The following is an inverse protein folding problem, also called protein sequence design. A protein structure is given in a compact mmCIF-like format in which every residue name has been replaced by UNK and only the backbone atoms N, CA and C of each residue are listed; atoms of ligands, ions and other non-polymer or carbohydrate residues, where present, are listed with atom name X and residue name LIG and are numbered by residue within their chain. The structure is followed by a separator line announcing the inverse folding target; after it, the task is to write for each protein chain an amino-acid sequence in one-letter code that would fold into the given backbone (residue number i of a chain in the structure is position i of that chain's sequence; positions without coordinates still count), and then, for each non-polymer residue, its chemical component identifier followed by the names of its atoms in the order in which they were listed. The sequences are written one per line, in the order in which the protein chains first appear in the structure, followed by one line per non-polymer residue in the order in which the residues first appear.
data_IF_985335007300
#
_entry.id   IF_985335007300
#
_cell.length_a   1.000
_cell.length_b   1.000
_cell.length_c   1.000
_cell.angle_alpha   90.00
_cell.angle_beta   90.00
_cell.angle_gamma   90.00
#
_symmetry.space_group_name_H-M   'P 1'
#
loop_
_entity.id
_entity.type
_entity.pdbx_description
1 polymer ?
#
# COMPACT_ATOMS: atom_id res chain seq x y z
N UNK A 1 4.89 -11.64 3.93
CA UNK A 1 3.31 -11.57 3.95
C UNK A 1 2.43 -11.88 3.33
N UNK A 2 3.21 -12.12 1.61
CA UNK A 2 2.65 -12.29 0.48
C UNK A 2 2.34 -13.77 0.94
N UNK A 3 2.68 -14.81 1.53
CA UNK A 3 2.75 -16.15 0.96
C UNK A 3 2.15 -16.97 2.72
N UNK A 4 1.19 -15.72 3.44
CA UNK A 4 0.44 -15.91 4.32
C UNK A 4 0.98 -16.42 5.48
N UNK A 5 2.14 -16.47 5.76
CA UNK A 5 3.09 -15.94 7.07
C UNK A 5 2.46 -15.31 8.63
N UNK A 6 2.40 -13.81 7.99
CA UNK A 6 2.28 -12.85 8.71
C UNK A 6 0.71 -12.84 8.29
N UNK A 7 -0.50 -11.88 9.36
CA UNK A 7 -1.92 -12.44 8.82
C UNK A 7 -1.16 -10.61 8.52
N UNK A 8 -2.22 -10.25 7.63
CA UNK A 8 -2.32 -9.05 6.33
C UNK A 8 -3.85 -8.62 6.23
N UNK A 9 -4.04 -7.20 5.95
CA UNK A 9 -5.45 -6.84 5.60
C UNK A 9 -5.47 -6.28 3.90
N UNK A 10 -5.77 -7.86 3.74
CA UNK A 10 -5.73 -7.60 2.23
C UNK A 10 -7.14 -6.40 2.07
N UNK A 11 -6.49 -5.86 0.85
CA UNK A 11 -7.33 -4.49 0.19
C UNK A 11 -7.44 -5.17 -1.21
N UNK A 12 -6.37 -5.80 -1.59
CA UNK A 12 -6.67 -6.11 -2.74
C UNK A 12 -5.76 -6.95 -3.78
N UNK A 13 -6.10 -7.76 -4.64
CA UNK A 13 -4.93 -8.71 -5.04
C UNK A 13 -5.55 -9.29 -6.87
N UNK A 14 -4.75 -9.29 -7.38
CA UNK A 14 -4.69 -10.10 -9.12
C UNK A 14 -3.33 -11.16 -9.11
N UNK A 15 -3.63 -11.24 -10.46
CA UNK A 15 -2.42 -12.65 -10.76
C UNK A 15 -1.11 -11.87 -10.58
N UNK A 16 -1.09 -10.51 -10.24
CA UNK A 16 0.82 -10.11 -10.42
C UNK A 16 0.87 -9.01 -9.26
N UNK A 17 -0.54 -8.73 -8.55
CA UNK A 17 -0.37 -7.44 -7.61
C UNK A 17 -0.92 -8.28 -6.36
N UNK A 18 -0.52 -7.33 -5.27
CA UNK A 18 -0.79 -7.53 -4.15
C UNK A 18 -1.22 -6.16 -3.63
N UNK A 19 -2.37 -5.58 -2.41
CA UNK A 19 -2.55 -4.85 -1.80
C UNK A 19 -2.95 -4.83 -0.07
N UNK A 20 -2.27 -4.51 0.73
CA UNK A 20 -2.84 -4.77 1.99
C UNK A 20 -2.54 -3.62 2.98
N UNK A 21 -3.36 -3.18 3.99
CA UNK A 21 -2.64 -2.27 4.72
C UNK A 21 -1.53 -1.79 5.82
N UNK A 22 -0.59 -1.23 5.77
CA UNK A 22 0.19 -1.22 6.68
C UNK A 22 -0.02 -1.39 8.20
N UNK A 23 0.62 -1.82 8.64
CA UNK A 23 0.28 -1.78 10.21
C UNK A 23 0.58 -0.89 11.10
N UNK A 24 1.76 -0.52 10.44
CA UNK A 24 2.15 1.07 11.30
C UNK A 24 2.32 2.09 10.27
N UNK A 25 1.12 2.54 9.81
CA UNK A 25 0.56 3.67 8.94
C UNK A 25 1.51 5.02 9.65
N UNK A 26 1.70 6.20 8.80
CA UNK A 26 2.01 7.42 8.18
C UNK A 26 0.45 8.03 8.78
N UNK A 27 -0.47 7.33 7.99
CA UNK A 27 -1.76 8.45 8.11
C UNK A 27 -3.16 7.32 7.91
N UNK A 28 -4.34 6.93 8.73
CA UNK A 28 -4.83 5.80 8.07
C UNK A 28 -5.49 5.42 6.93
N UNK A 29 -5.46 4.45 5.90
CA UNK A 29 -5.72 4.03 5.47
C UNK A 29 -4.25 3.94 4.14
N UNK A 30 -2.99 4.11 5.05
CA UNK A 30 -1.80 3.75 4.78
C UNK A 30 -1.76 2.06 4.02
N UNK A 31 -1.58 2.26 2.48
CA UNK A 31 -1.29 0.69 2.21
C UNK A 31 -0.28 0.64 1.37
N UNK A 32 0.47 -0.89 1.20
CA UNK A 32 1.31 -1.60 0.12
C UNK A 32 0.78 -1.86 -0.99
N UNK A 33 1.72 -1.67 -1.89
CA UNK A 33 1.06 -2.47 -3.16
C UNK A 33 2.30 -3.10 -3.53
N UNK A 34 2.58 -4.86 -3.88
CA UNK A 34 3.59 -5.13 -3.82
C UNK A 34 2.77 -6.27 -5.21
N UNK A 35 4.05 -6.05 -6.03
CA UNK A 35 4.17 -7.34 -6.94
C UNK A 35 4.21 -8.78 -6.31
N UNK A 36 3.84 -9.80 -7.22
CA UNK A 36 3.69 -11.04 -6.76
C UNK A 36 5.27 -11.68 -6.41
N UNK A 37 5.79 -11.44 -7.53
CA UNK A 37 6.76 -11.63 -7.89
C UNK A 37 8.05 -11.16 -6.74
N UNK A 38 9.00 -11.84 -6.51
CA UNK A 38 9.36 -11.27 -4.85
C UNK A 38 11.20 -10.61 -5.24
N UNK A 39 11.17 -9.52 -5.76
CA UNK A 39 12.40 -8.70 -6.63
C UNK A 39 12.79 -7.86 -5.34
N UNK A 40 13.69 -7.69 -5.29
CA UNK A 40 14.10 -6.55 -3.84
C UNK A 40 14.00 -4.81 -4.22
N UNK A 41 14.51 -4.75 -5.41
CA UNK A 41 14.47 -3.39 -6.32
C UNK A 41 13.51 -3.28 -7.56
N UNK A 42 12.74 -2.17 -7.15
CA UNK A 42 12.03 -1.75 -8.55
C UNK A 42 11.92 -1.65 -9.72
N UNK A 43 13.13 -0.84 -9.89
CA UNK A 43 13.68 -1.24 -11.47
C UNK A 43 14.23 -2.21 -11.99
N UNK A 44 14.50 -3.47 -11.34
CA UNK A 44 14.23 -4.82 -11.61
C UNK A 44 13.71 -5.95 -12.10
N UNK A 45 12.31 -5.47 -11.81
CA UNK A 45 11.07 -6.04 -12.39
C UNK A 45 10.57 -6.25 -13.87
N UNK A 46 10.49 -7.36 -14.41
CA UNK A 46 9.92 -7.13 -15.56
C UNK A 46 9.10 -5.93 -16.15
N UNK A 47 9.60 -5.59 -17.34
CA UNK A 47 8.34 -4.66 -17.62
C UNK A 47 6.52 -5.18 -17.60
N UNK A 48 6.64 -6.17 -17.85
CA UNK A 48 5.29 -6.44 -17.58
C UNK A 48 4.72 -7.05 -15.87
N UNK A 49 5.56 -6.94 -15.39
CA UNK A 49 5.05 -6.97 -13.58
C UNK A 49 5.45 -5.83 -13.07
N UNK A 50 6.10 -4.89 -13.74
CA UNK A 50 6.19 -3.32 -13.34
C UNK A 50 5.35 -1.98 -13.73
N UNK A 51 4.79 -2.60 -15.17
CA UNK A 51 3.15 -2.02 -15.58
C UNK A 51 2.56 -2.40 -14.60
N UNK A 52 1.79 -3.88 -14.76
CA UNK A 52 1.16 -4.43 -13.70
C UNK A 52 0.87 -3.55 -12.06
N UNK A 53 1.80 -3.89 -11.26
CA UNK A 53 2.22 -3.00 -10.14
C UNK A 53 1.89 -1.22 -10.37
N UNK A 54 2.16 -0.68 -11.39
CA UNK A 54 1.70 0.55 -11.28
C UNK A 54 0.62 0.77 -11.79
N UNK A 55 -0.44 -0.23 -12.60
CA UNK A 55 -1.45 0.42 -13.04
C UNK A 55 -2.44 -0.16 -11.71
N UNK A 56 -1.80 -1.04 -10.39
CA UNK A 56 -3.20 -1.15 -9.47
C UNK A 56 -2.50 0.28 -8.54
N UNK A 57 -1.67 0.45 -8.32
CA UNK A 57 -0.98 1.50 -7.55
C UNK A 57 -2.10 2.69 -8.34
N UNK A 58 -2.38 3.10 -9.12
CA UNK A 58 -3.07 4.10 -10.26
C UNK A 58 -4.75 3.93 -9.32
N UNK A 59 -4.96 2.41 -9.32
CA UNK A 59 -6.49 2.17 -9.20
C UNK A 59 -6.57 2.14 -7.99
N UNK A 60 -5.99 1.95 -6.86
CA UNK A 60 -6.22 1.73 -5.63
C UNK A 60 -5.96 3.58 -5.11
N UNK A 61 -4.86 4.32 -5.86
CA UNK A 61 -4.94 5.83 -5.47
C UNK A 61 -6.48 6.29 -5.64
N UNK A 62 -6.84 5.98 -6.86
CA UNK A 62 -8.19 6.73 -7.11
C UNK A 62 -9.47 6.07 -5.86
N UNK A 63 -9.01 4.99 -5.36
CA UNK A 63 -10.46 4.37 -4.88
C UNK A 63 -9.89 4.88 -3.49
N UNK A 64 -9.15 5.11 -2.74
CA UNK A 64 -8.58 5.51 -1.78
C UNK A 64 -9.12 6.68 -1.31
N UNK A 65 -8.69 7.68 -2.45
CA UNK A 65 -9.27 9.23 -2.52
C UNK A 65 -11.02 9.22 -2.27
N UNK A 66 -11.30 8.56 -3.16
CA UNK A 66 -12.68 8.74 -3.50
C UNK A 66 -13.15 8.13 -1.62
N UNK A 67 -13.02 6.82 -1.33
CA UNK A 67 -13.47 6.21 -0.01
C UNK A 67 -13.15 7.39 1.23
N UNK A 68 -11.85 8.06 1.30
CA UNK A 68 -11.53 8.18 2.06
C UNK A 68 -11.64 10.23 2.31
N UNK A 69 -11.78 10.73 1.06
CA UNK A 69 -11.84 12.16 0.61
C UNK A 69 -11.18 12.70 1.17
N UNK A 70 -9.59 12.43 0.63
CA UNK A 70 -8.47 12.97 1.21
C UNK A 70 -8.66 13.86 -0.36
N UNK A 71 -7.55 15.32 -0.04
CA UNK A 71 -7.33 15.70 -0.85
C UNK A 71 -6.43 15.37 -1.68
N UNK A 72 -5.59 14.29 -1.72
CA UNK A 72 -4.49 13.96 -2.24
C UNK A 72 -3.69 12.27 -2.08
N UNK A 73 -3.27 11.66 -2.48
CA UNK A 73 -2.96 10.33 -2.55
C UNK A 73 -1.21 10.32 -2.66
N UNK A 74 -0.22 10.83 -1.87
CA UNK A 74 1.02 10.48 -2.01
C UNK A 74 1.85 9.18 -2.37
N UNK A 75 2.95 8.84 -3.00
CA UNK A 75 3.68 7.68 -3.43
C UNK A 75 4.72 7.82 -2.41
N UNK A 76 5.75 7.05 -2.10
CA UNK A 76 7.15 6.84 -1.68
C UNK A 76 7.28 4.94 -1.88
N UNK A 77 8.60 4.94 -2.53
CA UNK A 77 9.24 4.26 -2.86
C UNK A 77 10.38 3.98 -1.71
N UNK A 78 10.62 2.58 -1.43
CA UNK A 78 12.14 2.74 -0.74
C UNK A 78 12.11 1.36 -0.53
N UNK A 79 13.19 0.67 0.06
CA UNK A 79 13.45 -0.62 0.52
C UNK A 79 14.22 -1.12 1.61
N UNK A 80 14.50 -0.36 2.17
CA UNK A 80 16.25 -0.76 3.22
C UNK A 80 15.45 -1.66 4.04
N UNK A 81 14.33 -1.58 4.58
CA UNK A 81 14.09 -2.47 5.50
C UNK A 81 13.26 -4.40 5.32
N UNK A 82 12.80 -4.10 3.48
CA UNK A 82 11.77 -5.32 3.52
C UNK A 82 12.78 -5.27 1.87
N UNK A 83 13.12 -6.54 1.67
CA UNK A 83 13.67 -7.11 -0.01
C UNK A 83 12.48 -7.88 -1.02
N UNK A 84 11.67 -7.09 -0.78
CA UNK A 84 10.49 -6.92 -2.06
C UNK A 84 10.38 -5.45 -1.99
N UNK A 85 9.96 -5.37 -3.36
CA UNK A 85 9.75 -4.38 -3.88
C UNK A 85 8.16 -3.98 -3.83
N UNK A 86 7.81 -2.61 -3.15
CA UNK A 86 6.67 -1.96 -2.91
C UNK A 86 6.62 -0.67 -2.74
N UNK A 87 5.20 -0.43 -3.05
CA UNK A 87 4.97 1.01 -3.33
C UNK A 87 3.79 1.24 -2.37
N UNK A 88 4.08 2.32 -1.16
CA UNK A 88 3.39 2.94 -0.14
C UNK A 88 2.71 3.86 -0.85
N UNK A 89 1.06 3.66 -0.35
CA UNK A 89 0.53 4.67 -1.12
C UNK A 89 -0.27 5.16 0.55
N UNK A 90 -0.20 6.65 0.51
CA UNK A 90 -0.53 7.57 1.80
C UNK A 90 -1.48 8.50 1.11
N UNK A 91 -2.54 8.26 1.86
CA UNK A 91 -3.73 9.36 1.68
C UNK A 91 -3.55 10.65 2.63
N UNK A 92 -3.53 11.71 1.93
CA UNK A 92 -2.63 12.85 2.63
C UNK A 92 -3.94 13.92 2.35
N UNK A 93 -3.37 15.39 3.05
CA UNK A 93 -3.99 16.70 2.79
C UNK A 93 -2.83 17.80 2.68
N UNK A 94 -1.83 17.07 3.66
CA UNK A 94 -0.75 18.35 3.96
C UNK A 94 0.30 17.28 3.07
N UNK A 95 1.38 18.24 3.07
CA UNK A 95 2.70 17.74 3.16
C UNK A 95 3.69 17.49 4.29
N UNK A 96 2.98 17.65 5.51
CA UNK A 96 3.33 17.06 6.97
C UNK A 96 2.70 15.66 7.39
N UNK A 97 1.78 15.65 6.41
CA UNK A 97 0.81 14.42 6.69
C UNK A 97 1.60 12.88 5.89
N UNK A 98 2.42 13.20 4.97
CA UNK A 98 3.49 12.22 3.97
C UNK A 98 4.71 12.06 5.07
N UNK A 99 5.23 13.40 5.84
CA UNK A 99 6.34 13.42 6.84
C UNK A 99 6.18 12.51 8.49
N UNK A 100 4.83 12.39 8.15
CA UNK A 100 4.42 12.19 9.79
C UNK A 100 5.28 10.88 10.36
N UNK A 101 5.16 10.46 11.75
CA UNK A 101 6.09 9.17 12.14
C UNK A 101 4.67 8.50 12.25
N UNK A 102 5.06 7.16 11.79
CA UNK A 102 4.50 6.30 11.66
C UNK A 102 4.05 5.50 12.88
N UNK A 103 2.66 4.77 13.24
CA UNK A 103 2.11 4.85 14.49
C UNK A 103 1.57 3.37 14.48
N UNK A 104 1.59 2.67 15.79
CA UNK A 104 1.26 1.46 15.70
C UNK A 104 -0.48 1.64 15.67
N UNK A 105 -0.86 0.59 14.57
CA UNK A 105 -2.70 0.84 14.28
C UNK A 105 -3.13 -0.17 15.42
N UNK A 106 -3.97 -0.09 16.02
CA UNK A 106 -5.19 -0.77 16.59
C UNK A 106 -5.54 -2.15 15.55
N UNK A 107 -5.75 -3.12 16.19
CA UNK A 107 -6.77 -4.28 15.37
C UNK A 107 -8.20 -3.55 14.78
N UNK A 108 -8.45 -3.01 16.13
CA UNK A 108 -9.63 -2.46 15.63
C UNK A 108 -10.04 -1.23 14.52
N UNK A 109 -9.18 -0.15 14.78
CA UNK A 109 -8.36 0.35 13.39
C UNK A 109 -8.57 -0.39 12.04
N UNK A 110 -7.64 -1.04 11.98
CA UNK A 110 -7.16 -1.90 10.93
C UNK A 110 -8.34 -2.65 10.19
N UNK A 111 -8.86 -2.92 11.05
CA UNK A 111 -10.08 -3.88 10.69
C UNK A 111 -11.39 -2.77 10.10
N UNK A 112 -11.08 -1.92 10.73
CA UNK A 112 -12.76 -0.86 10.17
C UNK A 112 -12.13 -0.44 9.13
N UNK A 113 -10.94 0.38 8.67
CA UNK A 113 -10.31 0.72 7.33
C UNK A 113 -10.50 -0.28 6.61
N UNK A 114 -9.94 -1.54 6.84
CA UNK A 114 -10.12 -2.37 5.75
C UNK A 114 -11.44 -3.34 5.30
N UNK A 115 -12.71 -3.04 6.08
CA UNK A 115 -13.90 -2.85 5.68
C UNK A 115 -14.10 -1.49 4.74
N UNK A 116 -13.25 -0.98 4.92
CA UNK A 116 -14.12 0.55 4.21
C UNK A 116 -13.11 0.54 2.64
N UNK A 117 -12.30 0.02 2.94
CA UNK A 117 -11.39 0.25 1.60
C UNK A 117 -11.29 -1.13 0.87
N UNK A 118 -11.83 -2.50 1.52
CA UNK A 118 -11.84 -3.45 0.68
C UNK A 118 -12.47 -3.16 -0.89
N UNK A 119 -11.44 -3.64 -1.35
CA UNK A 119 -11.84 -3.01 -3.55
C UNK A 119 -12.81 -4.74 -3.66
#
# INVERSE_FOLDING_TARGET
IINGEIPSFKIYEDERTYAFLNINPVQPGHMLVVPREQVDHLEDLEDDDYEALMRTVKLLMQHVRDELQSERVCLRVEGFQVPHAHVHVIPCSTEEDVMAQPYEASSEELADMHERLSY
#
